data_IF_342867832005
#
_entry.id   IF_342867832005
#
_cell.length_a   1.000
_cell.length_b   1.000
_cell.length_c   1.000
_cell.angle_alpha   90.00
_cell.angle_beta   90.00
_cell.angle_gamma   90.00
#
_symmetry.space_group_name_H-M   'P 1'
#
loop_
_entity.id
_entity.type
_entity.pdbx_description
1 polymer ?
#
# COMPACT_ATOMS: atom_id res chain seq x y z
N UNK A 1 -31.78 -53.50 63.93
CA UNK A 1 -32.37 -51.51 64.04
C UNK A 1 -31.19 -50.87 64.02
N UNK A 2 -30.70 -50.71 62.82
CA UNK A 2 -29.78 -48.93 62.34
C UNK A 2 -29.53 -49.32 61.42
N UNK A 3 -30.06 -48.59 60.28
CA UNK A 3 -29.72 -48.26 59.17
C UNK A 3 -28.83 -46.78 58.98
N UNK A 4 -27.64 -47.19 58.73
CA UNK A 4 -26.54 -45.76 57.84
C UNK A 4 -26.42 -45.75 56.54
N UNK A 5 -27.33 -44.48 56.38
CA UNK A 5 -26.68 -43.78 54.81
C UNK A 5 -25.65 -43.42 54.42
N UNK A 6 -24.45 -43.96 53.81
CA UNK A 6 -23.57 -43.08 53.57
C UNK A 6 -23.64 -42.64 51.84
N UNK A 7 -23.61 -41.25 51.68
CA UNK A 7 -23.75 -40.34 50.86
C UNK A 7 -22.66 -40.11 49.35
N UNK A 8 -23.15 -40.57 48.38
CA UNK A 8 -21.99 -40.23 47.57
C UNK A 8 -21.92 -38.79 47.07
N UNK A 9 -20.60 -38.31 47.06
CA UNK A 9 -20.41 -36.93 46.82
C UNK A 9 -19.48 -37.56 45.61
N UNK A 10 -19.84 -36.44 44.18
CA UNK A 10 -19.17 -36.54 43.39
C UNK A 10 -18.81 -35.20 43.40
N UNK A 11 -17.65 -35.22 43.59
CA UNK A 11 -17.02 -33.88 43.39
C UNK A 11 -16.21 -34.23 41.88
N UNK A 12 -16.87 -33.32 40.76
CA UNK A 12 -15.65 -32.81 39.07
C UNK A 12 -15.30 -32.25 39.43
N UNK A 13 -13.81 -32.12 39.02
CA UNK A 13 -12.87 -31.09 38.84
C UNK A 13 -13.00 -30.81 37.62
N UNK A 14 -13.68 -29.90 36.32
CA UNK A 14 -13.59 -29.55 35.68
C UNK A 14 -12.70 -28.73 35.11
N UNK A 15 -11.46 -29.13 34.75
CA UNK A 15 -10.31 -28.42 34.12
C UNK A 15 -10.66 -27.04 33.29
N UNK A 16 -10.75 -26.42 33.76
CA UNK A 16 -10.82 -25.04 32.98
C UNK A 16 -8.86 -24.85 32.21
N UNK A 17 -9.16 -25.19 31.06
CA UNK A 17 -8.15 -24.74 30.04
C UNK A 17 -8.79 -23.49 29.69
N UNK A 18 -7.94 -22.71 29.75
CA UNK A 18 -7.62 -21.07 29.33
C UNK A 18 -8.19 -21.09 27.82
N UNK A 19 -9.70 -20.81 27.67
CA UNK A 19 -9.44 -21.24 26.13
C UNK A 19 -9.08 -19.46 25.84
N UNK A 20 -8.01 -19.55 25.41
CA UNK A 20 -7.26 -18.84 24.03
C UNK A 20 -8.08 -17.79 23.34
N UNK A 21 -8.99 -16.62 24.09
CA UNK A 21 -10.05 -15.90 23.35
C UNK A 21 -9.33 -15.56 21.73
N UNK A 22 -9.02 -16.44 20.62
CA UNK A 22 -9.09 -16.13 19.27
C UNK A 22 -10.46 -14.90 19.45
N UNK A 23 -9.72 -14.20 19.42
CA UNK A 23 -9.73 -12.48 18.92
C UNK A 23 -10.38 -12.61 17.83
N UNK A 24 -11.69 -12.58 17.38
CA UNK A 24 -11.88 -11.72 16.07
C UNK A 24 -10.58 -10.86 15.88
N UNK A 25 -10.11 -10.95 14.92
CA UNK A 25 -8.49 -9.70 14.45
C UNK A 25 -9.81 -8.64 14.28
N UNK A 26 -9.76 -7.75 14.69
CA UNK A 26 -10.74 -6.54 14.38
C UNK A 26 -10.43 -6.08 13.03
N UNK A 27 -10.99 -6.13 12.33
CA UNK A 27 -11.56 -6.00 10.54
C UNK A 27 -10.56 -5.30 9.93
N UNK A 28 -9.84 -6.30 9.25
CA UNK A 28 -8.49 -5.65 8.22
C UNK A 28 -9.18 -4.51 7.39
N UNK A 29 -8.12 -3.75 7.50
CA UNK A 29 -8.28 -1.72 7.11
C UNK A 29 -8.73 -1.51 5.34
N UNK A 30 -8.65 -2.81 4.72
CA UNK A 30 -8.60 -2.86 3.11
C UNK A 30 -9.18 -2.06 2.22
N UNK A 31 -10.98 -2.64 3.19
CA UNK A 31 -11.82 -1.56 2.71
C UNK A 31 -12.04 0.12 2.64
N UNK A 32 -10.99 0.52 2.80
CA UNK A 32 -10.98 1.89 3.61
C UNK A 32 -10.45 2.24 1.66
N UNK A 33 -10.48 2.05 0.91
CA UNK A 33 -9.89 2.83 -0.74
C UNK A 33 -10.73 1.77 -1.73
N UNK A 34 -12.24 1.42 -1.17
CA UNK A 34 -12.79 0.55 -1.75
C UNK A 34 -13.02 1.18 -3.44
N UNK A 35 -13.38 2.30 -3.22
CA UNK A 35 -13.23 2.94 -4.11
C UNK A 35 -12.43 2.50 -5.78
N UNK A 36 -10.79 2.65 -5.10
CA UNK A 36 -9.44 2.51 -6.21
C UNK A 36 -9.81 0.63 -6.11
N UNK A 37 -10.08 -0.11 -5.43
CA UNK A 37 -10.15 -1.34 -5.45
C UNK A 37 -10.55 -1.90 -6.34
N UNK A 38 -12.09 -1.14 -6.50
CA UNK A 38 -12.97 -1.48 -7.70
C UNK A 38 -12.91 -0.89 -9.08
N UNK A 39 -11.82 0.40 -9.09
CA UNK A 39 -11.34 0.92 -10.51
C UNK A 39 -10.33 -0.66 -10.44
N UNK A 40 -9.60 -0.72 -9.80
CA UNK A 40 -8.49 -1.47 -10.19
C UNK A 40 -8.97 -3.28 -10.46
N UNK A 41 -9.70 -3.79 -9.77
CA UNK A 41 -10.35 -4.51 -10.33
C UNK A 41 -11.16 -4.72 -11.41
N UNK A 42 -12.03 -3.98 -12.52
CA UNK A 42 -12.11 -3.98 -13.29
C UNK A 42 -11.12 -3.61 -14.61
N UNK A 43 -10.26 -3.26 -13.96
CA UNK A 43 -8.73 -3.45 -15.39
C UNK A 43 -8.29 -4.55 -15.30
N UNK A 44 -8.24 -5.16 -14.06
CA UNK A 44 -7.34 -6.88 -13.66
C UNK A 44 -8.06 -7.57 -14.84
N UNK A 45 -9.98 -7.05 -14.86
CA UNK A 45 -10.23 -8.13 -15.35
C UNK A 45 -10.25 -8.31 -16.74
N UNK A 46 -9.92 -7.29 -17.61
CA UNK A 46 -9.60 -7.24 -18.95
C UNK A 46 -8.39 -8.22 -18.93
N UNK A 47 -7.68 -8.36 -19.20
CA UNK A 47 -7.00 -9.84 -19.22
C UNK A 47 -5.78 -9.45 -17.57
N UNK A 48 -5.63 -11.24 -17.60
CA UNK A 48 -5.60 -11.43 -16.48
C UNK A 48 -4.87 -12.89 -16.47
N UNK A 49 -3.65 -12.53 -17.18
CA UNK A 49 -2.73 -13.89 -17.42
C UNK A 49 -2.39 -14.83 -16.09
N UNK A 50 -1.95 -13.75 -15.29
CA UNK A 50 -1.37 -14.31 -13.73
C UNK A 50 -2.38 -14.56 -12.78
N UNK A 51 -3.81 -14.88 -13.31
CA UNK A 51 -5.11 -15.78 -12.64
C UNK A 51 -4.95 -14.63 -11.29
N UNK A 52 -4.80 -13.09 -11.11
CA UNK A 52 -4.57 -13.06 -9.80
C UNK A 52 -5.91 -12.48 -9.24
N UNK A 53 -6.01 -12.55 -7.98
CA UNK A 53 -7.88 -12.79 -6.90
C UNK A 53 -7.79 -11.43 -7.00
N UNK A 54 -9.10 -10.83 -6.25
CA UNK A 54 -9.13 -9.50 -6.04
C UNK A 54 -8.43 -8.82 -5.44
N UNK A 55 -8.28 -7.49 -5.69
CA UNK A 55 -7.27 -6.79 -5.58
C UNK A 55 -7.13 -6.54 -3.95
N UNK A 56 -8.07 -6.58 -3.25
CA UNK A 56 -8.14 -6.66 -2.11
C UNK A 56 -6.79 -7.21 -1.31
N UNK A 57 -6.54 -8.66 -1.85
CA UNK A 57 -5.73 -9.61 -1.37
C UNK A 57 -4.17 -8.88 -1.54
N UNK A 58 -4.37 -8.53 -2.56
CA UNK A 58 -2.66 -7.07 -2.26
C UNK A 58 -2.45 -6.17 -1.35
N UNK A 59 -3.46 -5.80 -0.76
CA UNK A 59 -3.36 -4.66 0.81
C UNK A 59 -3.86 -5.71 1.64
N UNK A 60 -4.08 -7.13 1.90
CA UNK A 60 -3.63 -7.91 2.94
C UNK A 60 -2.59 -8.23 3.44
N UNK A 61 -2.18 -8.41 4.31
CA UNK A 61 -0.73 -9.12 5.06
C UNK A 61 -0.68 -10.41 4.56
N UNK A 62 0.99 -11.19 4.31
CA UNK A 62 1.20 -11.81 3.74
C UNK A 62 0.06 -13.51 3.47
N UNK A 63 -0.34 -13.66 5.15
CA UNK A 63 -0.77 -14.85 5.16
C UNK A 63 -2.44 -15.21 4.21
N UNK A 64 -2.75 -13.51 4.15
CA UNK A 64 -4.42 -13.59 3.40
C UNK A 64 -4.02 -13.18 1.94
N UNK A 65 -3.03 -12.23 1.53
CA UNK A 65 -2.51 -12.34 0.58
C UNK A 65 -2.47 -13.36 -0.44
N UNK A 66 -1.84 -14.07 -0.12
CA UNK A 66 -1.66 -16.18 -0.33
C UNK A 66 -3.03 -16.11 -1.49
N UNK A 67 -4.58 -16.28 -1.16
CA UNK A 67 -5.60 -16.42 -1.40
C UNK A 67 -6.11 -15.84 -2.55
N UNK A 68 -5.08 -14.57 -3.07
CA UNK A 68 -5.22 -13.96 -4.50
C UNK A 68 -4.07 -13.88 -4.89
N UNK A 69 -3.06 -14.62 -4.68
CA UNK A 69 -1.49 -14.36 -5.19
C UNK A 69 -1.79 -15.07 -6.94
N UNK A 70 -2.49 -16.15 -6.97
CA UNK A 70 -2.31 -16.64 -8.64
C UNK A 70 -0.95 -17.17 -8.92
N UNK A 71 -0.50 -16.51 -9.39
CA UNK A 71 0.72 -17.24 -10.35
C UNK A 71 2.02 -16.53 -9.80
N UNK A 72 1.84 -15.67 -8.59
CA UNK A 72 2.87 -14.60 -7.85
C UNK A 72 2.86 -15.37 -6.74
N UNK A 73 4.23 -15.79 -6.64
CA UNK A 73 4.87 -16.47 -5.34
C UNK A 73 5.60 -15.64 -4.09
N UNK A 74 5.83 -14.19 -4.58
CA UNK A 74 6.24 -13.58 -3.21
C UNK A 74 4.85 -12.53 -3.30
N UNK A 75 4.31 -13.22 -2.55
CA UNK A 75 3.02 -11.94 -2.07
C UNK A 75 3.50 -10.92 -1.34
N UNK A 76 4.27 -10.53 -0.60
CA UNK A 76 5.04 -9.29 -0.72
C UNK A 76 4.84 -8.62 -1.87
N UNK A 77 4.75 -9.00 -3.03
CA UNK A 77 5.04 -8.48 -4.44
C UNK A 77 3.77 -8.29 -5.11
N UNK A 78 2.24 -8.87 -4.18
CA UNK A 78 0.85 -8.91 -5.09
C UNK A 78 0.33 -7.55 -5.16
N UNK A 79 0.20 -6.75 -4.29
CA UNK A 79 0.09 -5.28 -4.65
C UNK A 79 0.78 -4.86 -5.63
N UNK A 80 2.22 -5.15 -6.11
CA UNK A 80 3.00 -4.09 -6.90
C UNK A 80 2.13 -4.71 -7.97
N UNK A 81 2.30 -6.60 -8.40
CA UNK A 81 2.23 -7.14 -9.52
C UNK A 81 0.41 -6.84 -10.00
N UNK A 82 -0.63 -6.71 -8.97
CA UNK A 82 -2.42 -6.12 -9.46
C UNK A 82 -1.52 -4.72 -9.97
N UNK A 83 -1.09 -3.78 -9.64
CA UNK A 83 -0.99 -2.57 -9.42
C UNK A 83 -0.71 -2.64 -11.05
N UNK A 84 0.41 -3.37 -11.48
CA UNK A 84 0.97 -3.63 -12.68
C UNK A 84 0.54 -3.57 -13.90
N UNK A 85 -0.49 -5.31 -13.55
CA UNK A 85 -1.37 -5.55 -14.77
C UNK A 85 -2.30 -4.38 -15.14
N UNK A 86 -2.92 -3.89 -13.80
CA UNK A 86 -3.95 -2.96 -13.81
C UNK A 86 -3.72 -1.75 -15.01
N UNK A 87 -2.46 -0.99 -14.59
CA UNK A 87 -1.73 0.21 -15.37
C UNK A 87 -1.71 -0.77 -16.67
N UNK A 88 -1.30 -1.70 -17.04
CA UNK A 88 -0.84 -2.13 -18.49
C UNK A 88 -2.24 -2.53 -19.17
N UNK A 89 -3.17 -2.70 -18.76
CA UNK A 89 -4.37 -3.30 -19.27
C UNK A 89 -5.27 -1.28 -19.36
N UNK A 90 -5.00 -0.52 -18.28
CA UNK A 90 -5.81 0.78 -18.66
C UNK A 90 -4.73 1.62 -20.08
N UNK A 91 -3.52 1.10 -19.72
CA UNK A 91 -2.65 2.43 -21.19
C UNK A 91 -3.35 1.12 -22.48
N UNK A 92 -2.92 -0.43 -22.47
CA UNK A 92 -3.28 -0.19 -23.90
C UNK A 92 -4.63 0.08 -23.89
N UNK A 93 -5.21 0.22 -23.14
CA UNK A 93 -7.12 1.00 -23.30
C UNK A 93 -7.19 2.41 -23.38
N UNK A 94 -5.70 3.12 -23.31
CA UNK A 94 -5.63 4.68 -23.29
C UNK A 94 -6.53 5.08 -22.28
N UNK A 95 -6.78 4.36 -21.33
CA UNK A 95 -8.16 5.06 -19.87
C UNK A 95 -6.55 5.47 -19.02
N UNK A 96 -6.97 6.86 -19.03
CA UNK A 96 -6.13 7.83 -18.06
C UNK A 96 -6.47 7.20 -16.21
N UNK A 97 -8.34 7.20 -16.42
CA UNK A 97 -8.31 7.16 -15.33
C UNK A 97 -8.24 6.05 -14.54
N UNK A 98 -8.36 4.79 -15.23
CA UNK A 98 -7.61 3.26 -15.14
C UNK A 98 -5.98 3.49 -14.57
N UNK A 99 -4.94 4.17 -15.64
CA UNK A 99 -4.10 4.44 -14.94
C UNK A 99 -3.54 4.86 -13.85
N UNK A 100 -4.47 6.16 -13.27
CA UNK A 100 -4.39 6.92 -12.31
C UNK A 100 -4.79 5.97 -11.20
N UNK A 101 -5.75 5.18 -11.05
CA UNK A 101 -6.48 4.20 -10.49
C UNK A 101 -5.40 2.93 -9.93
N UNK A 102 -4.72 2.62 -10.83
CA UNK A 102 -3.81 2.00 -10.47
C UNK A 102 -2.34 1.79 -9.96
N UNK A 103 -1.63 3.50 -10.56
CA UNK A 103 -1.07 4.42 -9.77
C UNK A 103 -1.41 4.29 -8.37
N UNK A 104 -2.36 4.71 -7.50
CA UNK A 104 -2.86 5.54 -6.38
C UNK A 104 -2.43 3.78 -5.70
N UNK A 105 -3.59 2.48 -6.69
CA UNK A 105 -3.61 1.57 -5.48
C UNK A 105 -1.90 1.10 -5.20
N UNK A 106 -0.61 1.07 -6.11
CA UNK A 106 0.03 0.87 -5.87
C UNK A 106 0.37 1.30 -4.75
N UNK A 107 0.65 3.07 -4.27
CA UNK A 107 0.51 3.99 -3.50
C UNK A 107 0.00 3.68 -1.86
N UNK A 108 -1.35 3.06 -2.23
CA UNK A 108 -2.10 2.61 -1.01
C UNK A 108 -1.67 1.79 0.22
N UNK A 109 -1.55 2.24 1.42
CA UNK A 109 -0.41 1.48 2.42
C UNK A 109 -1.32 -0.42 2.36
N UNK A 110 -0.58 -1.13 2.34
CA UNK A 110 -0.55 -2.97 3.08
C UNK A 110 -1.04 -2.73 4.11
N UNK A 111 -2.04 -3.60 5.10
CA UNK A 111 -1.80 -3.57 6.11
C UNK A 111 -0.94 -4.56 6.92
N UNK A 112 -0.12 -4.41 7.71
CA UNK A 112 1.02 -4.62 7.98
C UNK A 112 0.69 -5.64 9.26
N UNK A 113 -0.65 -5.60 10.26
CA UNK A 113 -0.82 -6.43 10.63
C UNK A 113 -1.24 -5.90 12.82
N UNK A 114 0.18 -4.96 12.57
CA UNK A 114 -0.17 -3.85 13.83
C UNK A 114 0.50 -2.84 13.60
N UNK A 115 -0.44 -1.64 14.45
CA UNK A 115 0.01 -0.34 14.23
C UNK A 115 1.39 0.19 14.43
N UNK A 116 1.56 0.99 13.47
CA UNK A 116 3.09 1.48 13.43
C UNK A 116 4.08 0.58 12.92
N UNK A 117 3.64 -0.96 12.56
CA UNK A 117 4.34 -1.80 12.15
C UNK A 117 4.79 -1.44 9.92
N UNK A 118 5.96 -1.35 9.72
CA UNK A 118 6.21 -0.99 8.78
C UNK A 118 5.68 -2.00 7.56
N UNK A 119 5.38 -1.73 6.85
CA UNK A 119 4.71 -2.56 5.34
C UNK A 119 6.29 -3.37 4.95
N UNK A 120 6.29 -4.56 4.33
CA UNK A 120 6.67 -5.23 3.45
C UNK A 120 7.74 -4.49 2.06
N UNK A 121 8.35 -4.70 1.51
CA UNK A 121 8.45 -3.60 0.36
C UNK A 121 8.43 -5.28 -0.65
N UNK A 122 8.47 -5.04 -1.89
CA UNK A 122 8.38 -5.62 -2.81
C UNK A 122 9.43 -5.75 -3.42
N UNK A 123 10.10 -6.67 -3.25
CA UNK A 123 11.83 -6.65 -3.46
C UNK A 123 12.19 -7.65 -4.65
N UNK A 124 11.41 -9.00 -4.95
CA UNK A 124 11.62 -10.18 -5.98
C UNK A 124 11.06 -9.42 -7.41
N UNK A 125 10.56 -9.02 -7.59
CA UNK A 125 8.99 -8.70 -8.72
C UNK A 125 9.79 -7.39 -9.35
N UNK A 126 9.84 -7.27 -10.58
CA UNK A 126 10.46 -6.04 -11.13
C UNK A 126 9.18 -5.68 -12.22
N UNK A 127 8.42 -4.20 -11.84
CA UNK A 127 7.28 -4.05 -12.61
C UNK A 127 7.44 -3.82 -13.96
N UNK A 128 6.78 -4.30 -14.75
CA UNK A 128 7.03 -3.76 -16.45
C UNK A 128 6.67 -2.35 -16.37
N UNK A 129 5.86 -1.72 -16.06
CA UNK A 129 5.88 -0.46 -16.17
C UNK A 129 6.31 0.41 -15.25
N UNK A 130 7.41 1.52 -15.56
CA UNK A 130 8.36 2.00 -15.42
C UNK A 130 7.07 2.79 -14.14
N UNK A 131 6.35 3.56 -14.55
CA UNK A 131 5.61 4.47 -14.03
C UNK A 131 5.21 3.72 -12.63
N UNK A 132 4.74 2.42 -12.66
CA UNK A 132 5.05 1.80 -11.08
C UNK A 132 5.53 0.88 -10.30
N UNK A 133 7.01 0.98 -11.32
CA UNK A 133 8.48 0.40 -10.74
C UNK A 133 8.59 1.48 -10.07
N UNK A 134 7.82 3.10 -10.03
CA UNK A 134 8.51 3.89 -9.56
C UNK A 134 8.48 4.49 -7.95
N UNK A 135 7.21 3.97 -8.06
CA UNK A 135 6.33 4.19 -6.64
C UNK A 135 6.76 2.70 -5.57
N UNK A 136 5.98 3.16 -4.72
CA UNK A 136 6.02 2.44 -3.16
C UNK A 136 5.09 2.27 -2.35
N UNK A 137 4.51 1.39 -1.29
CA UNK A 137 3.46 1.87 -0.62
C UNK A 137 3.47 2.59 0.61
N UNK A 138 2.64 3.13 0.92
CA UNK A 138 2.26 4.12 2.36
C UNK A 138 2.85 3.18 3.22
N UNK A 139 3.17 3.89 4.38
CA UNK A 139 3.39 3.32 5.56
C UNK A 139 2.57 3.26 6.70
N UNK A 140 2.17 2.46 7.59
CA UNK A 140 1.46 2.91 8.71
C UNK A 140 1.58 4.61 9.60
N UNK A 141 0.90 5.18 9.86
CA UNK A 141 1.27 6.54 9.50
C UNK A 141 1.70 7.01 11.75
N UNK A 142 1.83 5.96 12.08
CA UNK A 142 2.07 5.15 13.50
C UNK A 142 3.52 4.66 14.03
N UNK A 143 3.78 4.90 12.65
CA UNK A 143 5.75 4.31 12.23
C UNK A 143 6.56 5.63 12.38
N UNK A 144 8.04 5.13 12.70
CA UNK A 144 8.70 6.01 12.87
C UNK A 144 9.15 6.71 11.97
N UNK A 145 9.06 7.68 11.12
CA UNK A 145 9.22 8.45 10.04
C UNK A 145 8.33 8.07 8.76
N UNK A 146 7.53 7.70 9.29
CA UNK A 146 6.41 7.15 8.08
C UNK A 146 5.70 8.36 7.50
N UNK A 147 5.18 9.42 8.40
CA UNK A 147 4.59 10.39 7.84
C UNK A 147 5.53 11.10 6.57
N UNK A 148 7.25 11.35 6.84
CA UNK A 148 7.78 12.52 6.07
C UNK A 148 7.87 11.16 4.91
N UNK A 149 7.49 9.77 5.17
CA UNK A 149 7.93 9.00 3.91
C UNK A 149 6.58 8.37 2.56
N UNK A 150 5.64 8.69 3.64
CA UNK A 150 4.23 8.63 3.20
C UNK A 150 3.94 10.05 2.31
N UNK A 151 4.68 11.37 2.84
CA UNK A 151 4.57 12.17 1.78
C UNK A 151 5.61 12.33 0.63
N UNK A 152 6.68 11.81 0.80
CA UNK A 152 7.75 11.65 -0.40
C UNK A 152 6.80 10.77 -1.30
N UNK A 153 5.82 9.72 -0.86
CA UNK A 153 5.42 8.63 -1.33
C UNK A 153 4.25 9.27 -2.38
N UNK A 154 3.06 10.18 -1.53
CA UNK A 154 2.36 10.99 -2.46
C UNK A 154 2.93 11.83 -3.43
N UNK A 155 4.19 13.00 -2.58
CA UNK A 155 5.35 13.36 -4.11
C UNK A 155 5.13 12.65 -5.22
N UNK A 156 5.82 11.55 -5.31
CA UNK A 156 6.36 10.99 -6.92
C UNK A 156 4.66 10.29 -7.40
N UNK A 157 3.68 9.79 -6.74
CA UNK A 157 2.64 9.50 -7.11
C UNK A 157 1.89 10.82 -7.58
N UNK A 158 1.81 12.10 -7.17
CA UNK A 158 1.59 13.28 -7.62
C UNK A 158 2.46 13.50 -8.88
N UNK A 159 3.86 13.07 -9.26
CA UNK A 159 4.30 13.37 -10.37
C UNK A 159 4.72 12.21 -11.31
N UNK A 160 3.81 11.01 -11.33
CA UNK A 160 3.56 9.50 -11.79
C UNK A 160 2.53 9.78 -12.65
N UNK A 161 0.90 10.33 -11.74
CA UNK A 161 0.05 10.76 -12.39
C UNK A 161 0.00 11.97 -13.43
N UNK A 162 0.43 12.60 -13.33
CA UNK A 162 0.83 13.67 -14.03
C UNK A 162 1.60 13.40 -15.54
N UNK A 163 2.59 12.78 -15.21
CA UNK A 163 3.46 11.85 -16.86
C UNK A 163 2.50 11.38 -17.64
N UNK A 164 1.00 10.68 -16.95
CA UNK A 164 0.39 9.56 -17.73
C UNK A 164 -0.89 10.68 -17.79
N UNK A 165 -1.00 11.94 -17.84
CA UNK A 165 -1.80 13.17 -18.24
C UNK A 165 -3.25 13.10 -17.25
N UNK A 166 -3.16 12.38 -16.09
CA UNK A 166 -4.22 12.61 -15.44
C UNK A 166 -3.88 13.70 -13.90
N UNK A 167 -5.39 13.78 -12.77
CA UNK A 167 -5.03 14.75 -11.95
C UNK A 167 -4.35 14.63 -11.07
N UNK A 168 -3.47 15.52 -10.64
CA UNK A 168 -2.35 15.28 -9.79
C UNK A 168 -2.66 15.50 -8.04
N UNK A 169 -3.67 15.90 -8.23
CA UNK A 169 -4.49 16.11 -7.35
C UNK A 169 -4.74 14.27 -6.09
N UNK A 170 -5.06 14.16 -7.05
CA UNK A 170 -5.99 12.53 -6.63
C UNK A 170 -4.93 11.83 -6.15
N UNK A 171 -3.49 12.36 -5.89
CA UNK A 171 -2.19 11.44 -5.22
C UNK A 171 -2.89 11.36 -3.97
N UNK A 172 -3.50 12.41 -3.47
CA UNK A 172 -4.21 12.53 -1.58
C UNK A 172 -4.81 11.49 -1.36
N UNK A 173 -5.60 10.62 -2.54
CA UNK A 173 -6.09 9.75 -2.59
C UNK A 173 -5.60 8.01 -2.12
N UNK A 174 -4.60 7.92 -1.92
CA UNK A 174 -3.45 7.39 -1.74
C UNK A 174 -3.29 7.48 -0.09
N UNK A 175 -3.45 8.95 0.27
CA UNK A 175 -2.93 8.60 1.59
C UNK A 175 -3.87 7.99 2.63
N UNK A 176 -3.05 8.26 4.52
CA UNK A 176 -3.92 7.21 5.30
C UNK A 176 -4.42 7.93 6.33
N UNK A 177 -4.87 7.06 7.33
CA UNK A 177 -5.47 8.15 8.35
C UNK A 177 -4.97 8.88 9.61
N UNK A 178 -5.55 9.44 10.45
CA UNK A 178 -4.74 9.89 11.47
C UNK A 178 -3.85 8.80 12.17
N UNK A 179 -2.87 8.83 12.80
CA UNK A 179 -2.08 7.91 13.45
C UNK A 179 -2.80 7.11 14.77
N UNK A 180 -2.38 6.24 14.62
CA UNK A 180 -3.38 5.08 15.90
C UNK A 180 -2.49 4.86 16.95
N UNK A 181 -2.46 4.30 18.06
CA UNK A 181 -1.48 4.24 19.12
C UNK A 181 -0.80 2.83 19.23
N UNK A 182 0.03 2.82 19.26
CA UNK A 182 1.44 2.08 18.96
C UNK A 182 0.75 0.87 20.47
N UNK A 183 0.66 -0.49 19.62
CA UNK A 183 0.32 -1.30 21.21
C UNK A 183 -1.12 -1.74 21.08
N UNK A 184 -1.89 -0.70 20.50
CA UNK A 184 -3.20 -1.02 20.60
C UNK A 184 -3.62 -2.32 20.13
N UNK A 185 -4.36 -2.89 21.54
CA UNK A 185 -4.43 -4.64 21.36
C UNK A 185 -6.11 -4.84 20.00
N UNK A 186 -6.42 -4.16 19.41
CA UNK A 186 -7.58 -4.49 18.78
C UNK A 186 -6.26 -4.17 17.37
N UNK A 187 -5.37 -3.69 17.35
CA UNK A 187 -4.51 -3.20 15.89
C UNK A 187 -5.40 -2.33 14.77
N UNK A 188 -6.65 -1.99 15.52
CA UNK A 188 -7.41 -1.25 14.18
C UNK A 188 -6.73 0.24 13.81
N UNK A 189 -6.58 0.66 15.35
CA UNK A 189 -6.10 2.49 14.94
C UNK A 189 -7.10 3.27 14.74
N UNK A 190 -7.38 4.22 13.72
CA UNK A 190 -8.24 5.53 13.32
C UNK A 190 -8.98 4.99 12.12
N UNK A 191 -8.86 3.56 12.09
CA UNK A 191 -9.27 3.21 10.63
C UNK A 191 -10.61 2.85 10.50
N UNK A 192 -11.37 2.86 9.03
CA UNK A 192 -12.71 1.65 8.52
C UNK A 192 -12.66 0.92 8.04
N UNK A 193 -13.32 -0.24 7.81
CA UNK A 193 -13.15 -1.14 6.50
C UNK A 193 -15.21 -1.39 6.81
N UNK A 194 -15.30 -0.72 5.20
CA UNK A 194 -16.77 -1.10 4.73
C UNK A 194 -16.75 -1.66 3.44
N UNK A 195 -16.87 -3.17 3.18
CA UNK A 195 -17.88 -3.09 1.90
C UNK A 195 -18.66 -3.27 1.31
N UNK A 196 -19.15 -2.37 1.21
CA UNK A 196 -20.39 -1.80 1.29
C UNK A 196 -20.34 -0.49 0.60
N UNK A 197 -19.37 0.11 1.13
CA UNK A 197 -19.10 1.65 0.85
C UNK A 197 -18.26 1.63 -1.00
N UNK A 198 -18.86 2.19 -1.71
CA UNK A 198 -18.57 1.90 -3.12
C UNK A 198 -17.38 2.91 -3.36
N UNK A 199 -17.50 4.71 -2.56
CA UNK A 199 -16.63 5.33 -2.59
C UNK A 199 -15.49 5.47 -1.64
N UNK A 200 -15.26 4.55 -0.88
CA UNK A 200 -14.38 4.08 0.47
C UNK A 200 -14.96 4.88 1.78
N UNK A 201 -15.16 4.01 2.54
CA UNK A 201 -15.34 4.47 4.20
C UNK A 201 -14.44 5.81 4.43
N UNK A 202 -13.09 5.69 3.72
CA UNK A 202 -12.15 6.99 4.66
C UNK A 202 -12.65 8.01 4.13
N UNK A 203 -13.36 8.09 2.90
CA UNK A 203 -13.37 9.40 2.14
C UNK A 203 -15.10 9.76 2.35
N UNK A 204 -15.95 8.74 2.37
CA UNK A 204 -17.06 8.97 3.22
C UNK A 204 -17.40 9.42 4.51
N UNK A 205 -16.46 9.07 5.52
CA UNK A 205 -16.15 9.81 6.73
C UNK A 205 -15.25 10.63 6.86
N UNK A 206 -14.33 11.31 5.85
CA UNK A 206 -13.58 12.31 6.06
C UNK A 206 -12.37 11.89 6.85
N UNK A 207 -11.90 10.39 6.72
CA UNK A 207 -10.73 10.23 7.86
C UNK A 207 -9.58 10.71 7.58
N UNK A 208 -10.04 10.61 5.78
CA UNK A 208 -8.32 10.88 5.24
C UNK A 208 -7.71 12.04 5.68
N UNK A 209 -6.33 11.67 6.26
CA UNK A 209 -5.25 12.71 6.31
C UNK A 209 -4.56 13.00 4.88
N UNK A 210 -4.79 14.36 4.41
CA UNK A 210 -3.58 14.04 3.35
C UNK A 210 -2.86 14.50 3.40
N UNK A 211 -1.65 13.89 2.46
CA UNK A 211 -0.31 14.34 2.78
C UNK A 211 1.02 15.27 2.40
N UNK A 212 -0.30 15.72 1.12
CA UNK A 212 0.20 16.92 0.75
C UNK A 212 -0.98 18.00 0.26
N UNK A 213 -0.59 19.36 0.31
CA UNK A 213 -0.96 20.53 0.62
C UNK A 213 -1.17 20.93 -1.54
N UNK A 214 -2.19 21.61 -2.01
CA UNK A 214 -2.33 22.09 -3.21
C UNK A 214 -0.88 22.46 -3.69
N UNK A 215 -0.52 22.96 -2.84
CA UNK A 215 1.12 24.04 -3.13
C UNK A 215 1.88 22.98 -3.21
N UNK A 216 2.47 21.92 -2.70
CA UNK A 216 3.25 20.53 -2.59
C UNK A 216 3.20 19.83 -3.64
N UNK A 217 1.21 19.22 -4.31
CA UNK A 217 1.27 18.78 -5.36
C UNK A 217 1.95 19.46 -6.97
N UNK A 218 1.61 20.60 -6.69
CA UNK A 218 1.84 21.73 -8.21
C UNK A 218 3.64 21.94 -7.97
N UNK A 219 4.34 21.84 -6.72
CA UNK A 219 5.53 22.32 -6.69
C UNK A 219 6.16 20.40 -7.31
N UNK A 220 5.47 19.41 -7.11
CA UNK A 220 6.08 18.25 -7.12
C UNK A 220 5.78 17.83 -8.76
N UNK A 221 5.16 18.41 -9.18
CA UNK A 221 4.86 18.12 -10.96
C UNK A 221 5.75 18.74 -11.56
N UNK A 222 5.81 20.38 -10.87
CA UNK A 222 7.05 20.89 -11.69
C UNK A 222 8.45 20.58 -11.87
N UNK A 223 8.82 19.88 -10.74
CA UNK A 223 9.96 19.31 -10.72
C UNK A 223 10.13 18.23 -11.75
N UNK A 224 8.96 17.89 -12.26
CA UNK A 224 8.90 16.60 -12.87
C UNK A 224 9.44 17.18 -14.60
N UNK A 225 8.71 18.47 -14.73
CA UNK A 225 9.29 18.45 -16.02
C UNK A 225 10.68 18.91 -16.51
N UNK A 226 11.02 19.66 -14.62
CA UNK A 226 12.36 19.92 -15.18
C UNK A 226 13.74 18.91 -15.45
N UNK A 227 13.32 17.43 -14.89
CA UNK A 227 13.72 16.27 -14.78
C UNK A 227 14.23 15.55 -16.49
N UNK A 228 13.57 15.90 -17.80
CA UNK A 228 13.09 14.82 -18.88
C UNK A 228 14.20 15.39 -19.67
N UNK A 229 15.44 15.25 -18.83
CA UNK A 229 17.17 15.79 -20.20
C UNK A 229 18.03 15.60 -19.06
N UNK A 230 18.34 14.32 -18.80
CA UNK A 230 19.42 13.79 -18.31
C UNK A 230 19.95 12.49 -18.63
N UNK A 231 20.15 11.62 -19.51
CA UNK A 231 20.85 10.61 -20.21
C UNK A 231 21.24 11.47 -21.45
N UNK A 232 22.55 11.88 -21.39
CA UNK A 232 23.94 11.46 -22.52
C UNK A 232 24.75 12.23 -22.21
N UNK A 233 26.03 11.80 -22.17
CA UNK A 233 27.31 11.50 -21.87
C UNK A 233 28.50 10.85 -20.93
N UNK A 234 28.56 10.15 -21.07
CA UNK A 234 29.35 9.25 -20.40
C UNK A 234 30.74 9.52 -21.32
N UNK A 235 31.74 10.67 -21.08
CA UNK A 235 32.85 11.18 -22.12
C UNK A 235 33.76 11.14 -21.13
N UNK A 236 34.61 10.03 -20.57
CA UNK A 236 36.06 10.06 -20.27
C UNK A 236 36.87 10.21 -21.13
N UNK A 237 37.62 11.84 -21.00
CA UNK A 237 38.68 12.43 -21.84
C UNK A 237 39.08 13.35 -20.65
N UNK A 238 40.29 13.02 -20.20
CA UNK A 238 41.44 13.23 -20.17
C UNK A 238 41.81 14.51 -18.90
N UNK A 239 42.19 14.66 -18.12
CA UNK A 239 43.24 15.46 -17.35
C UNK A 239 44.08 16.06 -18.77
N UNK A 240 44.17 17.12 -18.75
CA UNK A 240 45.20 18.60 -19.05
C UNK A 240 45.93 18.85 -18.21
N UNK A 241 46.69 18.26 -17.22
CA UNK A 241 47.41 19.26 -16.24
C UNK A 241 48.26 20.15 -16.88
N UNK A 242 47.52 20.71 -16.08
CA UNK A 242 48.51 22.65 -15.44
C UNK A 242 50.19 22.34 -15.47
N UNK A 243 50.97 22.30 -16.26
CA UNK A 243 52.45 22.39 -16.17
C UNK A 243 52.51 23.79 -16.64
N UNK A 244 52.98 25.01 -15.50
CA UNK A 244 53.54 25.96 -15.42
C UNK A 244 54.77 25.97 -15.14
N UNK A 245 55.47 26.55 -16.29
CA UNK A 245 57.21 26.60 -16.39
C UNK A 245 57.29 27.85 -17.45
N UNK A 246 57.32 29.16 -16.91
CA UNK A 246 58.21 30.14 -16.22
C UNK A 246 60.05 30.06 -17.21
N UNK A 247 59.46 31.60 -17.58
CA UNK A 247 60.97 32.29 -18.64
C UNK A 247 61.25 34.12 -18.38
N UNK A 248 60.80 34.44 -17.27
CA UNK A 248 61.80 35.51 -16.50
C UNK A 248 62.32 35.45 -15.10
#
# INVERSE_FOLDING_TARGET
MKHEIFALMFAGAVAASPIATLRAREVPQEHSHRNIILAVNSLVAQNNPDNLGDPIFGLLGAAAAKKGAGKITDVDCLQQAIADRAFTNAKAAGDVDGMTSALIYRAVERNSGSVGLASVQCTSIQAVNPEIAALQQHQDPAGNGAQALNKQIAQELARQIASVGGDPTLANEASTFAPGKVGDPTAKGNTCDDDKDDNGCINTLGLRVDDLTAAEIAAAVQGASAGGNAQAGNQNATQTGSQSRNGV
#
